data_IF_334536428992
#
_entry.id   IF_334536428992
#
_cell.length_a   1.000
_cell.length_b   1.000
_cell.length_c   1.000
_cell.angle_alpha   90.00
_cell.angle_beta   90.00
_cell.angle_gamma   90.00
#
_symmetry.space_group_name_H-M   'P 1'
#
loop_
_entity.id
_entity.type
_entity.pdbx_description
1 polymer ?
#
# COMPACT_ATOMS: atom_id res chain seq x y z
N UNK A 1 -6.33 -32.73 -15.96
CA UNK A 1 -7.31 -31.50 -14.89
C UNK A 1 -6.02 -30.97 -14.41
N UNK A 2 -6.54 -29.53 -14.16
CA UNK A 2 -4.65 -28.86 -13.34
C UNK A 2 -5.63 -29.25 -11.96
N UNK A 3 -4.36 -29.66 -11.33
CA UNK A 3 -3.95 -30.00 -9.88
C UNK A 3 -3.85 -28.81 -9.26
N UNK A 4 -5.12 -28.25 -7.72
CA UNK A 4 -5.01 -27.43 -7.12
C UNK A 4 -3.76 -27.69 -6.20
N UNK A 5 -2.87 -26.84 -6.22
CA UNK A 5 -1.68 -26.84 -5.19
C UNK A 5 -2.39 -25.89 -4.15
N UNK A 6 -2.31 -25.67 -2.81
CA UNK A 6 -2.55 -25.13 -1.81
C UNK A 6 -1.55 -24.47 -1.46
N UNK A 7 -1.62 -22.88 -1.56
CA UNK A 7 -0.75 -22.19 -0.75
C UNK A 7 -0.13 -22.15 0.23
N UNK A 8 1.37 -21.94 0.07
CA UNK A 8 2.24 -21.96 0.72
C UNK A 8 1.87 -21.16 1.96
N UNK A 9 1.88 -21.63 3.28
CA UNK A 9 2.04 -20.68 4.19
C UNK A 9 3.31 -20.64 5.46
N UNK A 10 3.65 -20.18 6.00
CA UNK A 10 4.25 -20.14 7.11
C UNK A 10 3.85 -20.81 8.61
N UNK A 11 4.16 -21.30 9.31
CA UNK A 11 3.57 -21.85 10.31
C UNK A 11 3.59 -20.69 11.11
N UNK A 12 2.39 -20.50 12.05
CA UNK A 12 1.59 -19.59 12.71
C UNK A 12 1.31 -20.12 14.20
N UNK A 13 1.35 -19.11 15.10
CA UNK A 13 1.07 -19.54 16.62
C UNK A 13 -0.52 -19.60 16.88
N UNK A 14 -1.10 -19.95 17.72
CA UNK A 14 -2.62 -20.15 17.81
C UNK A 14 -2.87 -18.85 18.09
N UNK A 15 -4.00 -18.15 17.91
CA UNK A 15 -4.81 -17.03 17.99
C UNK A 15 -4.18 -15.65 17.37
N UNK A 16 -2.93 -15.49 17.38
CA UNK A 16 -2.26 -14.38 16.74
C UNK A 16 -1.85 -14.90 15.53
N UNK A 17 -1.63 -15.98 14.84
CA UNK A 17 -1.08 -16.43 13.39
C UNK A 17 0.42 -16.11 13.35
N UNK A 18 0.68 -15.49 12.43
CA UNK A 18 1.76 -14.96 11.57
C UNK A 18 2.27 -13.57 12.58
N UNK A 19 1.46 -12.91 13.43
CA UNK A 19 2.25 -11.48 13.10
C UNK A 19 3.04 -11.63 14.05
N UNK A 20 3.79 -12.59 15.19
CA UNK A 20 4.92 -12.42 16.30
C UNK A 20 6.20 -12.89 14.95
N UNK A 21 6.37 -13.19 14.33
CA UNK A 21 7.03 -13.15 12.44
C UNK A 21 7.23 -11.97 11.82
N UNK A 22 6.61 -10.71 11.84
CA UNK A 22 6.74 -9.72 10.94
C UNK A 22 7.03 -8.52 12.05
N UNK A 23 8.89 -8.05 11.70
CA UNK A 23 8.81 -6.97 12.82
C UNK A 23 8.15 -5.54 12.52
N UNK A 24 8.03 -4.91 13.01
CA UNK A 24 6.64 -3.96 13.08
C UNK A 24 7.83 -2.30 12.51
N UNK A 25 8.73 -2.67 12.85
CA UNK A 25 9.94 -1.67 12.01
C UNK A 25 10.86 -1.91 10.69
N UNK A 26 10.59 -3.33 10.83
CA UNK A 26 11.39 -3.68 9.60
C UNK A 26 9.94 -4.38 8.51
N UNK A 27 9.08 -4.21 8.30
CA UNK A 27 7.86 -4.88 7.80
C UNK A 27 8.14 -5.59 6.13
N UNK A 28 8.59 -4.02 5.49
CA UNK A 28 9.60 -4.38 4.17
C UNK A 28 10.90 -5.95 3.97
N UNK A 29 11.48 -6.04 5.16
CA UNK A 29 12.48 -7.05 4.89
C UNK A 29 11.64 -8.25 5.27
N UNK A 30 10.84 -8.24 6.07
CA UNK A 30 9.75 -9.74 6.64
C UNK A 30 9.54 -10.00 5.61
N UNK A 31 8.46 -9.18 5.01
CA UNK A 31 7.90 -9.46 3.62
C UNK A 31 9.44 -10.19 2.57
N UNK A 32 10.08 -9.62 2.63
CA UNK A 32 10.95 -10.24 1.71
C UNK A 32 11.52 -11.67 2.25
N UNK A 33 11.65 -11.79 3.23
CA UNK A 33 12.04 -13.27 3.59
C UNK A 33 10.83 -14.03 3.76
N UNK A 34 9.65 -13.84 3.65
CA UNK A 34 8.81 -14.52 3.31
C UNK A 34 8.77 -15.04 2.16
N UNK A 35 9.16 -14.17 1.14
CA UNK A 35 9.22 -14.29 -0.04
C UNK A 35 10.29 -15.47 -0.99
N UNK A 36 11.67 -14.95 -0.20
CA UNK A 36 12.34 -15.93 -0.47
C UNK A 36 12.40 -17.23 0.19
N UNK A 37 11.75 -17.26 1.01
CA UNK A 37 11.15 -18.63 1.71
C UNK A 37 10.02 -19.74 1.22
N UNK A 38 9.17 -18.69 0.85
CA UNK A 38 7.12 -19.84 0.41
C UNK A 38 7.30 -19.02 -1.31
N UNK A 39 8.36 -18.38 -1.62
CA UNK A 39 8.42 -18.11 -3.06
C UNK A 39 7.23 -17.07 -3.84
N UNK A 40 6.50 -17.28 -4.85
CA UNK A 40 5.96 -15.93 -5.25
C UNK A 40 4.62 -15.96 -4.90
N UNK A 41 4.12 -16.72 -4.01
CA UNK A 41 3.13 -16.92 -3.34
C UNK A 41 3.03 -17.51 -1.95
N UNK A 42 1.82 -16.20 -1.11
CA UNK A 42 1.96 -17.19 -0.03
C UNK A 42 1.11 -16.74 0.68
N UNK A 43 0.84 -17.44 2.02
CA UNK A 43 -0.17 -17.37 2.66
C UNK A 43 0.22 -16.38 4.50
N UNK A 44 -0.36 -15.49 4.49
CA UNK A 44 -0.08 -15.53 6.25
C UNK A 44 -1.70 -15.16 6.97
N UNK A 45 -1.66 -15.54 8.24
CA UNK A 45 -2.67 -15.20 9.16
C UNK A 45 -2.47 -14.57 10.06
N UNK A 46 -3.44 -13.64 10.15
CA UNK A 46 -3.11 -12.08 10.82
C UNK A 46 -4.11 -12.21 11.60
N UNK A 47 -4.13 -11.59 13.61
CA UNK A 47 -4.74 -11.52 14.19
C UNK A 47 -6.18 -10.59 14.10
N UNK A 48 -7.22 -10.93 14.16
CA UNK A 48 -8.98 -10.57 13.52
C UNK A 48 -9.32 -10.78 12.32
N UNK A 49 -7.93 -11.27 11.19
CA UNK A 49 -8.51 -11.13 10.03
C UNK A 49 -8.41 -12.85 9.55
N UNK A 50 -9.14 -13.26 8.78
CA UNK A 50 -9.22 -14.42 8.30
C UNK A 50 -7.67 -15.28 7.76
N UNK A 51 -7.62 -14.60 6.69
CA UNK A 51 -5.86 -14.56 6.12
C UNK A 51 -5.55 -13.32 5.32
N UNK A 52 -4.42 -13.36 5.09
CA UNK A 52 -3.71 -12.28 3.78
C UNK A 52 -3.08 -12.86 2.27
N UNK A 53 -3.54 -13.32 1.70
CA UNK A 53 -2.50 -13.83 0.70
C UNK A 53 -1.38 -12.45 -0.41
N UNK A 54 -0.38 -13.02 -0.21
CA UNK A 54 0.99 -12.19 -1.08
C UNK A 54 1.19 -12.55 -2.20
N UNK A 55 1.09 -11.65 -3.20
CA UNK A 55 1.56 -12.26 -4.38
C UNK A 55 3.17 -11.30 -4.70
N UNK A 56 4.36 -11.55 -5.09
CA UNK A 56 5.69 -11.32 -4.93
C UNK A 56 5.94 -11.70 -6.43
N UNK A 57 5.63 -12.30 -7.47
CA UNK A 57 6.17 -12.43 -8.79
C UNK A 57 5.47 -11.17 -9.85
N UNK A 58 5.98 -10.59 -10.69
CA UNK A 58 5.38 -9.76 -11.80
C UNK A 58 4.17 -10.73 -13.02
N UNK A 59 4.28 -12.32 -13.07
CA UNK A 59 3.19 -12.86 -13.19
C UNK A 59 1.84 -12.85 -12.73
N UNK A 60 2.82 -13.17 -11.28
CA UNK A 60 1.47 -13.15 -10.30
C UNK A 60 0.22 -11.56 -10.15
N UNK A 61 1.14 -10.08 -10.07
CA UNK A 61 1.16 -9.03 -9.72
C UNK A 61 0.06 -8.71 -11.47
N UNK A 62 0.77 -8.44 -12.33
CA UNK A 62 -0.07 -8.77 -13.52
C UNK A 62 -1.13 -9.10 -13.62
N UNK A 63 -1.85 -10.69 -13.01
CA UNK A 63 -2.98 -11.25 -13.01
C UNK A 63 -4.35 -10.43 -11.94
N UNK A 64 -3.48 -10.12 -11.13
CA UNK A 64 -4.07 -9.29 -10.07
C UNK A 64 -4.41 -7.78 -10.27
N UNK A 65 -3.33 -7.39 -11.30
CA UNK A 65 -4.10 -6.14 -12.06
C UNK A 65 -5.19 -6.24 -12.81
N UNK A 66 -6.16 -7.38 -13.63
CA UNK A 66 -6.93 -7.37 -13.78
C UNK A 66 -7.88 -6.49 -13.42
N UNK A 67 -8.74 -5.53 -13.78
CA UNK A 67 -10.18 -4.76 -12.77
C UNK A 67 -11.09 -5.60 -13.21
N UNK A 68 -11.00 -6.75 -14.23
CA UNK A 68 -12.90 -7.13 -14.39
C UNK A 68 -12.47 -8.44 -13.52
N UNK A 69 -11.55 -8.86 -12.88
CA UNK A 69 -11.56 -10.28 -11.88
C UNK A 69 -10.66 -9.48 -10.25
N UNK A 70 -10.34 -8.51 -10.13
CA UNK A 70 -9.95 -7.98 -8.71
C UNK A 70 -9.80 -6.67 -8.60
N UNK A 71 -10.58 -6.32 -7.60
CA UNK A 71 -10.81 -4.81 -7.75
C UNK A 71 -9.90 -4.07 -5.85
N UNK A 72 -9.53 -2.89 -5.90
CA UNK A 72 -8.89 -2.20 -4.60
C UNK A 72 -9.95 -2.54 -3.29
N UNK A 73 -9.78 -3.30 -2.15
CA UNK A 73 -9.93 -3.42 -1.36
C UNK A 73 -9.27 -2.93 -0.19
N UNK A 74 -9.82 -1.24 0.42
CA UNK A 74 -9.17 -0.74 1.54
C UNK A 74 -9.69 -1.28 2.80
N UNK A 75 -8.24 -1.97 3.39
CA UNK A 75 -7.99 -2.97 4.46
C UNK A 75 -6.83 -2.14 5.80
N UNK A 76 -6.85 -3.04 6.23
CA UNK A 76 -5.95 -2.17 8.18
C UNK A 76 -5.28 -1.20 7.79
N UNK A 77 -4.30 -0.81 7.78
CA UNK A 77 -4.03 0.73 7.74
C UNK A 77 -5.20 1.68 7.07
N UNK A 78 -5.73 1.38 5.96
CA UNK A 78 -6.17 2.59 5.06
C UNK A 78 -8.18 2.13 5.34
N UNK A 79 -8.24 1.04 6.30
CA UNK A 79 -10.00 1.19 7.26
C UNK A 79 -9.51 1.89 8.46
N UNK A 80 -8.30 2.03 9.19
CA UNK A 80 -8.31 2.54 10.23
C UNK A 80 -8.01 4.12 9.56
N UNK A 81 -7.70 5.08 8.54
CA UNK A 81 -7.27 6.33 7.85
C UNK A 81 -8.44 6.65 7.37
N UNK A 82 -9.30 5.84 7.13
CA UNK A 82 -11.10 5.89 6.61
C UNK A 82 -11.91 6.51 8.12
N UNK A 83 -11.49 6.43 8.78
CA UNK A 83 -11.99 6.64 10.06
C UNK A 83 -11.90 8.37 10.62
N UNK A 84 -10.95 8.78 9.66
CA UNK A 84 -10.71 9.91 9.83
C UNK A 84 -10.81 11.15 8.77
N UNK A 85 -10.83 10.65 7.64
CA UNK A 85 -11.01 10.89 6.24
C UNK A 85 -11.86 10.49 5.29
N UNK A 86 -12.73 9.54 5.75
CA UNK A 86 -14.04 8.96 5.02
C UNK A 86 -13.44 8.50 3.89
N UNK A 87 -14.39 8.32 2.57
CA UNK A 87 -14.64 8.14 1.38
C UNK A 87 -13.84 8.53 0.41
N UNK A 88 -12.74 9.39 0.61
CA UNK A 88 -11.45 10.11 -0.08
C UNK A 88 -11.13 9.31 -1.02
N UNK A 89 -10.59 9.21 -2.32
CA UNK A 89 -9.67 8.87 -3.16
C UNK A 89 -9.22 7.66 -3.00
N UNK A 90 -7.80 7.61 -1.73
CA UNK A 90 -7.12 6.80 -1.09
C UNK A 90 -7.51 5.55 -0.15
N UNK A 91 -9.07 6.14 0.55
CA UNK A 91 -10.35 5.45 1.12
C UNK A 91 -11.38 4.96 0.93
N UNK A 92 -11.77 5.13 -0.64
CA UNK A 92 -12.85 5.07 -1.18
C UNK A 92 -13.16 3.22 -1.65
N UNK A 93 -14.05 2.75 -0.49
CA UNK A 93 -14.57 1.51 -1.14
C UNK A 93 -14.86 1.40 -2.07
N UNK A 94 -15.02 0.45 -2.78
CA UNK A 94 -15.66 0.03 -4.22
C UNK A 94 -17.14 -0.12 -4.61
N UNK A 95 -17.48 0.77 -5.28
CA UNK A 95 -18.77 1.28 -6.11
C UNK A 95 -19.42 2.58 -4.93
N UNK A 96 -18.65 3.18 -4.40
CA UNK A 96 -18.74 4.36 -3.60
C UNK A 96 -18.21 5.54 -4.70
N UNK A 97 -19.81 6.86 -5.08
CA UNK A 97 -19.82 7.52 -6.04
C UNK A 97 -18.79 8.78 -6.12
N UNK A 98 -18.39 9.09 -4.67
CA UNK A 98 -17.67 10.00 -4.39
C UNK A 98 -15.85 9.71 -4.77
N UNK A 99 -15.63 8.46 -5.12
CA UNK A 99 -14.63 7.95 -5.85
C UNK A 99 -14.52 8.43 -7.10
N UNK A 100 -15.87 7.81 -7.96
CA UNK A 100 -16.17 8.20 -9.04
C UNK A 100 -15.91 10.04 -9.52
N UNK A 101 -16.42 10.89 -8.71
CA UNK A 101 -16.21 12.48 -8.93
C UNK A 101 -14.86 13.10 -8.37
N UNK A 102 -14.53 12.61 -7.65
CA UNK A 102 -13.04 12.85 -7.22
C UNK A 102 -11.97 12.46 -8.17
N UNK A 103 -12.19 11.37 -8.23
CA UNK A 103 -11.51 10.63 -9.86
C UNK A 103 -11.39 11.45 -11.01
N UNK A 104 -12.46 11.99 -11.48
CA UNK A 104 -12.52 12.46 -12.46
C UNK A 104 -12.37 14.23 -12.30
N UNK A 105 -12.15 14.13 -11.22
CA UNK A 105 -12.30 16.03 -11.21
C UNK A 105 -10.77 16.25 -10.77
N UNK A 106 -9.63 15.27 -10.55
CA UNK A 106 -8.85 15.33 -10.10
C UNK A 106 -7.52 14.92 -10.89
N UNK A 107 -8.18 13.83 -11.76
CA UNK A 107 -7.15 12.99 -12.53
C UNK A 107 -6.85 13.99 -13.44
N UNK A 108 -7.32 15.27 -14.38
CA UNK A 108 -6.64 15.95 -15.50
C UNK A 108 -5.94 17.11 -14.65
N UNK A 109 -5.61 17.44 -13.75
CA UNK A 109 -4.39 18.03 -12.46
C UNK A 109 -2.88 17.34 -13.03
N UNK A 110 -3.48 15.76 -12.32
CA UNK A 110 -2.57 15.07 -12.45
C UNK A 110 -1.31 14.80 -13.81
N UNK A 111 -2.43 14.64 -14.75
CA UNK A 111 -2.24 13.65 -16.34
C UNK A 111 -1.37 15.07 -16.90
N UNK A 112 -2.06 16.32 -17.25
CA UNK A 112 -1.94 17.30 -18.06
C UNK A 112 -0.88 18.51 -17.32
N UNK A 113 -0.58 18.59 -15.81
CA UNK A 113 0.29 19.58 -15.43
C UNK A 113 1.63 19.15 -16.08
N UNK A 114 2.59 20.57 -16.56
CA UNK A 114 3.47 20.16 -16.10
C UNK A 114 3.89 20.76 -14.42
N UNK A 115 4.62 19.77 -13.82
CA UNK A 115 4.88 20.42 -12.35
C UNK A 115 5.01 21.53 -12.07
N UNK A 116 5.80 22.52 -13.11
CA UNK A 116 5.70 23.89 -12.90
C UNK A 116 4.59 24.71 -12.33
N UNK A 117 3.82 24.55 -13.34
CA UNK A 117 2.36 25.10 -12.23
C UNK A 117 1.40 25.37 -11.03
N UNK A 118 1.66 23.74 -11.08
CA UNK A 118 1.03 23.07 -10.12
C UNK A 118 1.94 22.88 -8.78
N UNK A 119 3.04 23.36 -8.72
CA UNK A 119 4.26 23.50 -7.81
C UNK A 119 4.75 25.26 -8.19
N UNK A 120 3.63 26.46 -7.64
CA UNK A 120 4.03 27.93 -8.52
C UNK A 120 5.55 28.11 -7.70
N UNK A 121 6.04 27.63 -6.78
CA UNK A 121 7.85 27.63 -6.16
C UNK A 121 7.66 26.79 -4.83
N UNK A 122 8.85 25.35 -5.23
CA UNK A 122 9.02 24.68 -4.21
C UNK A 122 10.78 25.95 -3.38
N UNK A 123 10.79 26.94 -4.22
CA UNK A 123 12.18 27.49 -3.29
C UNK A 123 11.93 28.04 -2.10
N UNK A 124 10.68 29.07 -1.90
CA UNK A 124 10.72 29.69 -0.15
C UNK A 124 10.83 28.22 0.46
N UNK A 125 9.95 27.23 0.65
CA UNK A 125 10.20 25.87 1.07
C UNK A 125 11.55 25.43 0.96
N UNK A 126 12.06 25.13 0.13
CA UNK A 126 13.86 24.65 0.22
C UNK A 126 14.52 25.33 0.67
N UNK A 127 14.93 27.00 0.30
CA UNK A 127 15.33 27.94 0.45
C UNK A 127 15.01 28.04 2.82
N UNK A 128 13.51 27.63 2.90
CA UNK A 128 13.67 27.86 4.51
C UNK A 128 14.56 26.84 5.36
N UNK A 129 14.31 25.32 4.68
CA UNK A 129 15.19 24.58 4.99
C UNK A 129 16.42 24.60 4.94
N UNK A 130 17.50 25.17 3.53
CA UNK A 130 18.20 25.10 3.76
C UNK A 130 19.05 26.50 4.49
N UNK A 131 18.06 27.27 5.16
CA UNK A 131 18.70 27.88 5.83
C UNK A 131 18.52 27.67 7.10
N UNK A 132 17.79 27.20 7.80
CA UNK A 132 17.50 26.44 9.04
C UNK A 132 19.15 25.65 8.84
N UNK A 133 19.30 24.55 8.00
CA UNK A 133 20.43 23.78 8.42
C UNK A 133 21.83 24.84 8.45
N UNK A 134 22.03 25.51 7.52
CA UNK A 134 23.49 26.82 7.64
C UNK A 134 23.45 27.65 9.02
N UNK A 135 22.04 28.22 9.36
CA UNK A 135 21.97 28.27 10.97
C UNK A 135 22.32 27.39 12.17
N UNK A 136 22.09 26.16 12.02
CA UNK A 136 21.98 24.92 13.08
C UNK A 136 23.44 24.54 13.01
N UNK A 137 24.32 24.61 11.61
CA UNK A 137 25.54 23.88 11.54
C UNK A 137 26.51 25.50 11.68
N UNK A 138 26.55 26.53 11.81
CA UNK A 138 27.16 27.34 12.30
C UNK A 138 26.92 27.64 13.84
N UNK A 139 26.61 27.03 14.55
CA UNK A 139 26.34 27.04 16.00
C UNK A 139 27.06 25.49 16.90
#
# INVERSE_FOLDING_TARGET
MANITPIPSPPGLPIVGNATQIDPVAQRRSFSDFADKYGEIYRLYLPGSKSVVIANSYRLINELCDEKRFTKIPTGVLAEIRNGVHDGLFTAKPGEEAWGIAHRVLMPAYVASPSRDMLPTPLPLVWAIGHSWYVRGNA
#
